data_IF_200171483070
#
_entry.id   IF_200171483070
#
_cell.length_a   1.000
_cell.length_b   1.000
_cell.length_c   1.000
_cell.angle_alpha   90.00
_cell.angle_beta   90.00
_cell.angle_gamma   90.00
#
_symmetry.space_group_name_H-M   'P 1'
#
loop_
_entity.id
_entity.type
_entity.pdbx_description
1 polymer ?
#
# COMPACT_ATOMS: atom_id res chain seq x y z
N UNK A 1 -30.61 16.41 1.40
CA UNK A 1 -30.81 14.87 2.29
C UNK A 1 -30.31 14.05 1.13
N UNK A 2 -29.14 13.29 1.50
CA UNK A 2 -28.75 12.11 0.63
C UNK A 2 -29.48 11.14 1.46
N UNK A 3 -29.87 10.22 0.31
CA UNK A 3 -30.60 8.57 1.07
C UNK A 3 -29.19 7.97 1.29
N UNK A 4 -29.74 7.66 1.94
CA UNK A 4 -29.08 5.92 2.73
C UNK A 4 -28.74 4.83 1.69
N UNK A 5 -27.93 5.36 0.98
CA UNK A 5 -27.64 3.89 0.05
C UNK A 5 -27.97 2.77 0.52
N UNK A 6 -29.00 1.91 0.20
CA UNK A 6 -28.67 0.44 0.88
C UNK A 6 -27.76 -0.47 0.66
N UNK A 7 -27.78 -1.71 1.11
CA UNK A 7 -26.13 -2.14 1.01
C UNK A 7 -26.44 -2.72 -0.25
N UNK A 8 -25.56 -2.76 -0.90
CA UNK A 8 -24.83 -3.47 -2.39
C UNK A 8 -25.08 -4.41 -2.54
N UNK A 9 -25.29 -4.95 -3.77
CA UNK A 9 -24.95 -6.60 -4.22
C UNK A 9 -23.73 -6.67 -4.04
N UNK A 10 -23.61 -7.94 -4.09
CA UNK A 10 -21.57 -8.66 -4.17
C UNK A 10 -21.70 -8.62 -5.89
N UNK A 11 -20.21 -8.59 -6.34
CA UNK A 11 -20.12 -8.52 -7.91
C UNK A 11 -20.95 -9.99 -8.44
N UNK A 12 -20.93 -10.88 -8.02
CA UNK A 12 -20.83 -12.23 -8.28
C UNK A 12 -21.47 -13.15 -7.53
N UNK A 13 -22.83 -14.27 -8.09
CA UNK A 13 -23.18 -14.96 -7.38
C UNK A 13 -22.70 -16.47 -8.62
N UNK A 14 -21.92 -17.36 -8.14
CA UNK A 14 -21.67 -18.09 -8.71
C UNK A 14 -22.19 -19.87 -7.90
N UNK A 15 -22.48 -20.78 -8.66
CA UNK A 15 -22.98 -21.86 -8.30
C UNK A 15 -21.86 -23.14 -8.30
N UNK A 16 -21.20 -23.68 -7.74
CA UNK A 16 -20.29 -24.85 -7.68
C UNK A 16 -20.63 -25.71 -8.11
N UNK A 17 -20.04 -26.49 -8.35
CA UNK A 17 -20.17 -28.28 -9.72
C UNK A 17 -21.32 -28.69 -8.46
N UNK A 18 -20.86 -28.87 -6.96
CA UNK A 18 -22.38 -29.64 -6.35
C UNK A 18 -23.46 -28.65 -6.43
N UNK A 19 -23.69 -27.77 -6.76
CA UNK A 19 -24.94 -27.47 -7.10
C UNK A 19 -25.13 -25.85 -5.73
N UNK A 20 -24.00 -26.27 -4.71
CA UNK A 20 -24.00 -25.15 -3.93
C UNK A 20 -23.97 -23.34 -4.38
N UNK A 21 -24.22 -22.30 -3.77
CA UNK A 21 -24.53 -21.02 -4.09
C UNK A 21 -23.69 -20.27 -3.37
N UNK A 22 -22.43 -19.78 -3.98
CA UNK A 22 -21.36 -18.90 -3.10
C UNK A 22 -21.69 -17.40 -3.92
N UNK A 23 -21.76 -16.15 -2.82
CA UNK A 23 -21.37 -14.62 -3.24
C UNK A 23 -19.92 -14.35 -3.70
N UNK A 24 -19.18 -14.28 -4.76
CA UNK A 24 -17.88 -13.72 -4.60
C UNK A 24 -17.79 -12.62 -4.75
N UNK A 25 -16.87 -11.55 -4.12
CA UNK A 25 -16.68 -9.80 -3.80
C UNK A 25 -15.32 -9.86 -4.51
N UNK A 26 -15.15 -9.05 -5.43
CA UNK A 26 -13.55 -9.19 -6.41
C UNK A 26 -13.22 -7.54 -6.03
N UNK A 27 -11.88 -7.86 -4.90
CA UNK A 27 -11.36 -5.87 -4.84
C UNK A 27 -10.01 -6.46 -5.49
N UNK A 28 -9.51 -4.69 -6.01
CA UNK A 28 -8.36 -4.57 -5.78
C UNK A 28 -7.96 -3.56 -5.11
N UNK A 29 -6.14 -4.56 -4.19
CA UNK A 29 -6.36 -3.25 -3.16
C UNK A 29 -4.50 -3.22 -3.93
N UNK A 30 -4.37 -1.40 -4.19
CA UNK A 30 -3.58 -0.83 -4.45
C UNK A 30 -2.39 -0.38 -4.13
N UNK A 31 -2.41 -0.25 -2.29
CA UNK A 31 -1.85 -0.16 -1.06
C UNK A 31 -2.35 2.14 -1.15
N UNK A 32 -3.08 2.34 -2.25
CA UNK A 32 -3.23 3.75 -1.82
C UNK A 32 -4.35 4.16 -1.24
N UNK A 33 -4.22 4.61 0.05
CA UNK A 33 -5.36 4.96 1.30
C UNK A 33 -5.83 6.30 0.23
N UNK A 34 -7.32 6.35 0.40
CA UNK A 34 -7.76 7.91 -0.06
C UNK A 34 -7.52 8.92 0.31
N UNK A 35 -6.96 8.82 1.58
CA UNK A 35 -6.03 9.75 2.14
C UNK A 35 -4.88 10.31 1.48
N UNK A 36 -4.12 9.36 1.21
CA UNK A 36 -2.35 9.41 -0.06
C UNK A 36 -2.97 9.80 -1.36
N UNK A 37 -3.92 9.44 -1.74
CA UNK A 37 -4.43 9.72 -3.27
C UNK A 37 -4.87 11.33 -3.25
N UNK A 38 -5.30 11.85 -2.37
CA UNK A 38 -6.04 12.86 -2.15
C UNK A 38 -4.51 14.00 -1.71
N UNK A 39 -3.43 13.40 -1.06
CA UNK A 39 -2.22 14.21 -0.49
C UNK A 39 -1.65 13.83 -1.86
N UNK A 40 -1.08 13.10 -2.67
CA UNK A 40 -0.12 13.14 -3.84
C UNK A 40 -1.28 14.07 -4.98
N UNK A 41 -2.31 14.02 -4.98
CA UNK A 41 -3.09 15.11 -6.12
C UNK A 41 -2.74 16.14 -5.48
N UNK A 42 -3.00 16.48 -4.10
CA UNK A 42 -1.95 17.99 -3.82
C UNK A 42 -1.18 18.46 -4.05
N UNK A 43 -0.11 17.31 -3.68
CA UNK A 43 1.35 17.74 -3.80
C UNK A 43 1.87 17.82 -5.69
N UNK A 44 0.90 17.27 -6.47
CA UNK A 44 1.24 16.97 -7.58
C UNK A 44 1.04 18.53 -8.53
N UNK A 45 -0.15 19.24 -7.67
CA UNK A 45 -0.78 20.16 -8.02
C UNK A 45 0.11 21.49 -7.46
N UNK A 46 0.78 21.26 -6.26
CA UNK A 46 2.06 22.44 -5.94
C UNK A 46 3.24 22.29 -6.92
N UNK A 47 3.54 20.75 -7.06
CA UNK A 47 4.77 21.03 -7.77
C UNK A 47 5.26 21.30 -9.25
N UNK A 48 3.61 21.00 -9.80
CA UNK A 48 3.74 22.00 -10.85
C UNK A 48 3.81 23.16 -11.07
N UNK A 49 3.18 23.71 -9.88
CA UNK A 49 2.68 25.34 -9.79
C UNK A 49 4.47 25.80 -9.33
N UNK A 50 4.87 25.21 -8.68
CA UNK A 50 6.67 25.56 -8.60
C UNK A 50 7.39 25.42 -9.58
N UNK A 51 6.90 23.94 -10.34
CA UNK A 51 7.83 24.08 -11.65
C UNK A 51 7.42 25.32 -12.90
N UNK A 52 6.19 25.29 -12.73
CA UNK A 52 6.14 26.36 -13.74
C UNK A 52 6.09 28.03 -13.10
N UNK A 53 6.56 28.12 -12.06
CA UNK A 53 6.41 29.86 -11.51
C UNK A 53 7.59 30.22 -10.82
N UNK A 54 8.30 29.14 -10.53
CA UNK A 54 9.94 29.44 -9.37
C UNK A 54 10.76 29.39 -10.87
N UNK A 55 11.72 31.01 -10.69
CA UNK A 55 12.93 31.65 -11.73
C UNK A 55 13.83 30.75 -10.57
N UNK A 56 14.62 29.95 -11.09
CA UNK A 56 15.52 29.22 -10.40
C UNK A 56 16.86 28.91 -11.72
N UNK A 57 17.56 29.64 -12.24
CA UNK A 57 18.66 29.35 -13.31
C UNK A 57 19.58 29.11 -12.59
N UNK A 58 20.12 29.10 -11.21
CA UNK A 58 21.15 28.41 -10.89
C UNK A 58 21.53 27.29 -10.10
N UNK A 59 19.92 27.19 -9.53
CA UNK A 59 19.96 25.86 -8.76
C UNK A 59 18.47 24.70 -9.04
N UNK A 60 18.67 24.04 -8.34
CA UNK A 60 17.34 23.07 -8.62
C UNK A 60 17.61 23.00 -6.99
N UNK A 61 16.15 22.62 -6.92
CA UNK A 61 15.55 22.52 -5.57
C UNK A 61 15.06 20.91 -5.20
N UNK A 62 15.70 20.91 -3.84
CA UNK A 62 15.16 19.29 -3.24
C UNK A 62 13.94 20.11 -2.49
N UNK A 63 12.82 18.87 -2.09
CA UNK A 63 11.69 19.41 -1.41
C UNK A 63 11.33 18.04 -0.36
N UNK A 64 11.33 18.37 0.69
CA UNK A 64 10.92 17.39 2.03
C UNK A 64 10.16 17.71 2.84
N UNK A 65 8.63 16.83 2.69
CA UNK A 65 7.39 16.90 4.01
C UNK A 65 8.34 16.94 5.11
N UNK A 66 8.15 17.44 6.22
CA UNK A 66 8.42 17.28 7.44
C UNK A 66 7.34 17.70 7.95
N UNK A 67 6.14 17.88 7.89
CA UNK A 67 4.54 17.61 8.40
C UNK A 67 3.82 18.44 7.30
N UNK A 68 2.33 16.91 7.39
CA UNK A 68 1.46 17.24 6.42
C UNK A 68 0.33 17.57 7.05
N UNK A 69 -0.31 18.53 6.03
CA UNK A 69 -1.42 19.73 5.98
C UNK A 69 -2.66 18.75 5.96
N UNK A 70 -4.03 19.31 6.26
CA UNK A 70 -4.95 18.82 6.49
C UNK A 70 -6.15 19.84 5.11
N UNK A 71 -4.89 20.36 4.55
CA UNK A 71 -5.76 21.41 3.38
C UNK A 71 -4.65 21.56 2.22
N UNK A 72 -5.14 22.03 1.06
CA UNK A 72 -4.03 22.37 -0.02
C UNK A 72 -2.96 23.39 0.48
N UNK A 73 -1.88 22.93 0.21
CA UNK A 73 -0.93 24.47 0.67
C UNK A 73 -1.62 25.69 -0.17
N UNK A 74 -1.16 27.13 -0.11
CA UNK A 74 -1.45 28.36 -0.54
C UNK A 74 0.04 28.18 -1.67
N UNK A 75 -0.05 27.75 -2.95
CA UNK A 75 0.82 27.26 -3.97
C UNK A 75 1.48 28.52 -4.29
N UNK A 76 0.92 29.76 -3.91
CA UNK A 76 1.44 31.00 -4.94
C UNK A 76 2.04 31.52 -3.78
N UNK A 77 1.81 31.65 -2.48
CA UNK A 77 2.56 31.85 -0.87
C UNK A 77 4.24 31.43 -1.04
N UNK A 78 4.14 29.81 -1.40
CA UNK A 78 4.96 28.99 -0.93
C UNK A 78 6.34 29.55 -2.10
N UNK A 79 5.76 29.64 -3.18
CA UNK A 79 6.25 29.97 -4.54
C UNK A 79 7.20 31.61 -4.21
N UNK A 80 6.42 32.22 -3.76
CA UNK A 80 6.55 33.89 -3.53
C UNK A 80 8.01 33.81 -2.36
N UNK A 81 7.65 32.83 -1.08
CA UNK A 81 8.68 32.31 0.18
C UNK A 81 9.84 32.48 -0.32
N UNK A 82 9.84 30.95 -1.43
CA UNK A 82 10.91 30.03 -2.34
C UNK A 82 11.94 30.98 -3.01
N UNK A 83 10.60 32.02 -3.57
CA UNK A 83 11.29 32.75 -5.12
C UNK A 83 12.27 33.69 -4.10
N UNK A 84 11.63 34.39 -3.09
CA UNK A 84 12.72 35.31 -2.36
C UNK A 84 13.75 34.51 -1.12
N UNK A 85 14.11 33.57 -1.07
CA UNK A 85 15.11 32.65 -0.90
C UNK A 85 15.97 32.48 -1.68
N UNK A 86 15.48 32.48 -2.55
CA UNK A 86 16.03 31.99 -4.24
C UNK A 86 17.35 33.12 -4.31
N UNK A 87 16.78 34.42 -4.37
CA UNK A 87 17.21 35.73 -4.29
C UNK A 87 18.43 36.06 -3.80
N UNK A 88 18.62 35.59 -1.84
CA UNK A 88 19.72 35.76 -1.42
C UNK A 88 20.78 34.97 -1.73
N UNK A 89 20.51 34.01 -2.12
CA UNK A 89 21.25 32.62 -2.44
C UNK A 89 22.97 33.14 -3.26
N UNK A 90 23.98 33.24 -2.77
CA UNK A 90 25.29 33.13 -3.71
C UNK A 90 25.42 31.48 -4.26
N UNK A 91 25.76 31.84 -5.49
CA UNK A 91 26.02 30.60 -6.59
C UNK A 91 27.25 29.85 -6.41
N UNK A 92 28.43 30.47 -6.22
CA UNK A 92 29.79 30.79 -6.15
C UNK A 92 29.78 30.03 -4.39
N UNK A 93 29.33 30.62 -3.30
CA UNK A 93 29.47 30.14 -2.03
C UNK A 93 28.95 28.84 -1.91
N UNK A 94 27.75 28.35 -2.12
CA UNK A 94 27.07 27.01 -1.89
C UNK A 94 27.87 26.00 -2.91
N UNK A 95 28.75 26.39 -4.06
CA UNK A 95 29.20 25.51 -5.03
C UNK A 95 30.27 24.91 -4.04
N UNK A 96 31.27 25.69 -4.04
CA UNK A 96 32.23 25.38 -3.45
C UNK A 96 32.34 24.59 -1.82
N UNK A 97 30.91 24.94 -1.25
CA UNK A 97 30.71 24.48 0.09
C UNK A 97 29.83 22.84 -0.59
N UNK A 98 29.07 23.11 -1.70
CA UNK A 98 28.40 21.27 -2.29
C UNK A 98 29.38 20.39 -2.19
N UNK A 99 31.08 20.71 -2.95
CA UNK A 99 31.90 19.83 -3.70
C UNK A 99 32.75 19.66 -2.64
N UNK A 100 32.89 19.81 -1.35
CA UNK A 100 33.36 19.65 -0.20
C UNK A 100 32.58 18.71 1.22
N UNK A 101 32.27 17.99 0.25
CA UNK A 101 31.67 16.29 1.09
C UNK A 101 30.70 17.36 2.27
N UNK A 102 29.74 17.43 2.98
CA UNK A 102 29.17 18.49 4.09
C UNK A 102 28.24 17.52 4.83
N UNK A 103 28.99 16.47 5.23
CA UNK A 103 28.21 16.23 6.74
C UNK A 103 28.35 16.84 7.56
N UNK A 104 27.60 17.13 8.40
CA UNK A 104 28.03 17.52 9.82
C UNK A 104 28.20 16.44 10.59
N UNK A 105 28.84 16.33 11.82
CA UNK A 105 29.09 15.16 12.91
C UNK A 105 28.09 14.48 13.04
N UNK A 106 26.63 14.51 12.85
CA UNK A 106 25.32 14.17 12.80
C UNK A 106 24.77 13.76 11.32
N UNK A 107 25.76 13.51 10.28
CA UNK A 107 25.12 13.40 9.02
C UNK A 107 24.37 13.73 8.41
N UNK A 108 23.72 14.91 9.12
CA UNK A 108 23.03 16.16 8.26
C UNK A 108 23.71 16.89 7.59
N UNK A 109 23.03 17.07 6.05
CA UNK A 109 23.45 18.08 4.99
C UNK A 109 23.34 19.57 5.87
N UNK A 110 24.32 20.30 5.61
CA UNK A 110 24.35 21.90 6.28
C UNK A 110 24.28 22.40 4.27
N UNK A 111 22.96 22.50 4.17
CA UNK A 111 22.63 23.50 3.22
C UNK A 111 21.39 24.54 3.69
N UNK A 112 21.79 25.69 3.32
CA UNK A 112 20.85 26.95 3.78
C UNK A 112 19.69 26.73 3.08
N UNK A 113 18.30 25.74 3.73
CA UNK A 113 17.20 25.07 3.67
C UNK A 113 16.32 26.16 4.43
N UNK A 114 15.13 26.46 3.63
CA UNK A 114 14.37 26.80 3.93
C UNK A 114 12.85 26.18 4.25
N UNK A 115 12.43 26.47 5.92
CA UNK A 115 11.18 25.51 6.14
C UNK A 115 10.12 27.04 5.37
N UNK A 116 8.87 26.49 4.47
CA UNK A 116 7.64 27.12 4.71
C UNK A 116 6.65 26.53 5.17
N UNK A 117 5.84 27.32 6.39
CA UNK A 117 4.35 26.46 6.52
C UNK A 117 3.67 26.89 5.80
N UNK A 118 2.78 25.97 5.01
CA UNK A 118 1.62 26.86 4.80
C UNK A 118 -0.03 25.35 5.18
N UNK A 119 -0.88 26.40 5.56
CA UNK A 119 -2.28 25.55 5.86
C UNK A 119 -1.95 24.38 6.32
N UNK A 120 -0.77 24.10 7.66
CA UNK A 120 -0.81 23.09 8.15
C UNK A 120 0.71 21.82 7.66
N UNK A 121 1.15 22.31 6.68
CA UNK A 121 2.10 22.15 5.80
C UNK A 121 3.29 22.10 6.06
N UNK A 122 4.45 21.78 6.72
CA UNK A 122 5.63 22.14 6.99
C UNK A 122 6.58 20.98 5.56
N UNK A 123 7.19 22.39 4.93
CA UNK A 123 8.20 21.65 3.86
C UNK A 123 9.59 22.46 4.03
N UNK A 124 10.50 21.94 4.07
CA UNK A 124 11.83 21.96 3.85
C UNK A 124 12.74 21.99 2.44
N UNK A 125 13.18 22.81 1.97
CA UNK A 125 13.22 23.38 0.36
C UNK A 125 14.62 23.49 0.85
N UNK A 126 15.92 22.57 -0.07
CA UNK A 126 17.09 22.85 0.07
C UNK A 126 17.94 22.91 -1.31
N UNK A 127 18.14 24.24 -1.88
CA UNK A 127 19.14 24.49 -3.04
C UNK A 127 20.49 23.21 -3.28
N UNK A 128 20.66 22.76 -4.51
CA UNK A 128 21.45 22.55 -5.51
C UNK A 128 22.17 22.67 -6.16
N UNK A 129 23.20 22.71 -6.34
CA UNK A 129 23.90 23.95 -7.31
C UNK A 129 23.90 23.50 -8.51
N UNK A 130 23.47 24.09 -9.71
CA UNK A 130 23.75 23.65 -11.15
C UNK A 130 25.41 23.74 -11.55
N UNK A 131 25.48 23.19 -12.61
CA UNK A 131 26.64 23.32 -12.83
C UNK A 131 26.50 24.26 -14.27
N UNK A 132 27.62 25.33 -14.23
CA UNK A 132 27.11 26.30 -15.12
C UNK A 132 26.30 25.89 -16.45
N UNK A 133 27.28 25.16 -16.98
CA UNK A 133 26.57 24.27 -18.35
C UNK A 133 24.85 24.27 -18.14
N UNK A 134 24.33 24.05 -17.41
CA UNK A 134 23.21 23.87 -16.95
C UNK A 134 22.47 25.06 -16.26
N UNK A 135 23.00 26.26 -16.58
CA UNK A 135 22.22 27.53 -16.55
C UNK A 135 21.19 27.86 -16.84
N UNK A 136 20.32 27.73 -16.94
CA UNK A 136 18.97 28.16 -17.78
C UNK A 136 17.63 28.62 -17.13
N UNK A 137 17.16 29.47 -17.46
CA UNK A 137 15.86 30.44 -17.01
C UNK A 137 14.99 29.07 -17.57
N UNK A 138 15.02 28.31 -18.50
CA UNK A 138 13.53 27.16 -19.18
C UNK A 138 14.45 25.77 -18.40
N UNK A 139 13.89 25.64 -17.28
CA UNK A 139 14.22 23.84 -16.92
C UNK A 139 12.94 23.71 -15.93
N UNK A 140 12.99 22.93 -15.32
CA UNK A 140 12.40 22.61 -13.98
C UNK A 140 13.41 22.76 -12.81
N UNK A 141 13.05 23.48 -12.21
CA UNK A 141 13.07 24.17 -10.72
C UNK A 141 12.99 23.28 -9.57
N UNK A 142 12.54 22.00 -9.40
CA UNK A 142 12.46 20.75 -8.74
C UNK A 142 13.16 19.99 -9.39
N UNK A 143 14.53 19.03 -8.85
CA UNK A 143 15.44 18.34 -9.19
C UNK A 143 15.26 16.74 -8.32
N UNK A 144 14.89 17.16 -6.72
CA UNK A 144 14.15 16.08 -5.96
C UNK A 144 13.57 16.26 -5.26
N UNK A 145 12.47 15.29 -5.67
CA UNK A 145 11.18 15.25 -4.90
C UNK A 145 11.25 14.37 -3.74
N UNK A 146 9.97 14.17 -2.75
CA UNK A 146 10.26 13.48 -1.38
C UNK A 146 9.77 12.11 -2.04
N UNK A 147 11.38 11.42 -1.76
CA UNK A 147 11.59 9.55 -1.89
C UNK A 147 10.66 9.25 -0.77
N UNK A 148 9.56 8.55 -1.27
CA UNK A 148 8.55 7.90 -0.49
C UNK A 148 9.21 6.66 -0.43
N UNK A 149 9.71 5.50 0.21
CA UNK A 149 10.11 4.29 0.18
C UNK A 149 8.87 3.95 -0.20
N UNK A 150 8.93 3.27 -1.74
CA UNK A 150 7.74 2.50 -2.08
C UNK A 150 7.21 1.43 -1.34
N UNK A 151 5.76 2.04 -0.84
CA UNK A 151 4.89 1.07 -0.39
C UNK A 151 4.50 -0.24 -0.77
N UNK A 152 5.00 -1.14 0.06
CA UNK A 152 4.29 -2.54 0.25
C UNK A 152 2.42 -2.33 0.65
N UNK A 153 1.66 -3.44 0.31
CA UNK A 153 0.34 -3.44 0.74
C UNK A 153 0.46 -3.85 1.93
N UNK A 154 0.27 -3.28 2.65
CA UNK A 154 0.53 -3.85 4.40
C UNK A 154 -0.53 -4.27 4.78
N UNK A 155 -0.08 -5.48 5.94
CA UNK A 155 -1.26 -6.26 6.22
C UNK A 155 -3.06 -5.47 7.05
N UNK A 156 -2.42 -4.16 7.08
CA UNK A 156 -3.45 -3.16 7.75
C UNK A 156 -4.41 -2.81 7.09
N UNK A 157 -4.17 -2.12 5.77
CA UNK A 157 -4.68 -2.01 4.54
C UNK A 157 -5.46 -3.33 3.83
N UNK A 158 -4.61 -4.81 3.95
CA UNK A 158 -5.37 -5.64 3.45
C UNK A 158 -6.68 -5.80 4.62
N UNK A 159 -6.31 -6.04 5.80
CA UNK A 159 -7.71 -6.26 6.76
C UNK A 159 -8.77 -4.80 6.71
N UNK A 160 -8.48 -3.88 6.29
CA UNK A 160 -9.45 -2.73 6.48
C UNK A 160 -10.23 -2.51 5.36
N UNK A 161 -9.76 -3.28 4.29
CA UNK A 161 -10.08 -3.53 3.14
C UNK A 161 -11.19 -4.83 3.24
N UNK A 162 -10.48 -5.65 3.69
CA UNK A 162 -11.45 -7.05 4.11
C UNK A 162 -12.57 -6.85 5.31
N UNK A 163 -12.33 -5.79 6.27
CA UNK A 163 -13.65 -5.03 6.79
C UNK A 163 -14.59 -4.20 6.12
N UNK A 164 -14.44 -3.35 5.32
CA UNK A 164 -15.00 -2.73 4.31
C UNK A 164 -15.82 -3.70 3.99
N UNK A 165 -15.75 -4.25 2.54
CA UNK A 165 -16.46 -4.64 1.70
C UNK A 165 -17.02 -5.78 2.31
N UNK A 166 -16.94 -6.53 3.65
CA UNK A 166 -17.83 -7.46 3.88
C UNK A 166 -18.80 -6.38 4.49
N UNK A 167 -18.57 -5.60 4.93
CA UNK A 167 -19.63 -4.72 5.87
C UNK A 167 -20.89 -3.59 4.62
N UNK A 168 -20.29 -3.56 3.35
CA UNK A 168 -20.76 -2.87 2.50
C UNK A 168 -22.08 -3.88 2.15
N UNK A 169 -22.09 -5.25 2.27
CA UNK A 169 -23.37 -5.84 1.87
C UNK A 169 -24.05 -6.41 3.06
N UNK A 170 -24.49 -5.99 4.30
CA UNK A 170 -25.07 -6.23 5.26
C UNK A 170 -25.34 -7.63 5.45
N UNK A 171 -26.48 -8.36 5.61
CA UNK A 171 -26.68 -9.68 6.09
C UNK A 171 -27.10 -10.18 4.75
N UNK A 172 -26.09 -11.60 4.29
CA UNK A 172 -26.26 -12.44 3.11
C UNK A 172 -26.91 -13.61 3.34
N UNK A 173 -27.55 -14.06 2.58
CA UNK A 173 -28.22 -15.54 2.45
C UNK A 173 -27.35 -16.68 1.91
N UNK A 174 -26.32 -16.32 1.82
CA UNK A 174 -24.83 -16.99 1.15
C UNK A 174 -23.92 -16.97 1.71
N UNK A 175 -22.76 -17.67 1.48
CA UNK A 175 -21.44 -17.44 2.14
C UNK A 175 -20.91 -16.51 0.65
N UNK A 176 -20.47 -15.90 1.58
CA UNK A 176 -19.15 -14.73 0.98
C UNK A 176 -18.23 -14.70 0.77
N UNK A 177 -17.66 -14.86 -0.62
CA UNK A 177 -15.96 -15.23 -0.90
C UNK A 177 -15.49 -13.99 -1.29
N UNK A 178 -14.19 -13.72 -0.19
CA UNK A 178 -13.55 -11.94 -0.71
C UNK A 178 -12.61 -12.73 -1.67
N UNK A 179 -12.42 -12.48 -2.75
CA UNK A 179 -11.14 -11.89 -3.60
C UNK A 179 -10.62 -10.76 -4.13
N UNK A 180 -8.66 -10.95 -3.17
CA UNK A 180 -8.50 -9.81 -3.44
C UNK A 180 -6.91 -10.16 -4.08
N UNK A 181 -7.34 -8.65 -5.13
CA UNK A 181 -5.52 -8.82 -6.21
C UNK A 181 -4.81 -8.07 -5.56
N UNK A 182 -3.76 -8.15 -4.87
CA UNK A 182 -2.66 -7.11 -4.45
C UNK A 182 -2.00 -6.84 -5.28
N UNK A 183 -2.13 -5.38 -6.12
CA UNK A 183 -1.42 -5.39 -7.63
C UNK A 183 0.02 -4.20 -7.33
N UNK A 184 -0.02 -3.62 -5.77
CA UNK A 184 1.12 -2.92 -5.79
C UNK A 184 1.69 -3.21 -4.82
N UNK A 185 3.32 -3.14 -4.55
CA UNK A 185 3.89 -3.67 -3.63
C UNK A 185 4.57 -5.21 -3.58
N UNK A 186 5.71 -5.34 -2.73
CA UNK A 186 6.16 -6.96 -2.63
C UNK A 186 5.30 -7.50 -1.18
N UNK A 187 4.12 -7.80 -1.96
CA UNK A 187 2.89 -8.52 -0.75
C UNK A 187 3.08 -9.80 -1.15
N UNK A 188 3.37 -10.24 0.25
CA UNK A 188 3.43 -11.63 -0.01
C UNK A 188 2.12 -12.41 0.98
N UNK A 189 2.60 -13.72 1.05
CA UNK A 189 1.68 -14.49 1.76
C UNK A 189 1.40 -13.85 3.23
N UNK A 190 2.69 -13.58 4.14
CA UNK A 190 2.50 -13.28 5.34
C UNK A 190 1.89 -11.67 5.71
N UNK A 191 1.71 -10.59 4.34
CA UNK A 191 0.96 -9.93 4.51
C UNK A 191 -0.74 -9.95 4.26
N UNK A 192 -1.18 -11.26 3.79
CA UNK A 192 -2.55 -11.83 3.60
C UNK A 192 -2.92 -12.29 4.97
N UNK A 193 -1.49 -13.49 5.54
CA UNK A 193 -1.92 -14.06 6.91
C UNK A 193 -2.21 -13.47 8.07
N UNK A 194 -1.18 -12.01 8.54
CA UNK A 194 -1.31 -10.95 9.01
C UNK A 194 -2.79 -10.50 9.05
N UNK A 195 -3.22 -10.13 7.93
CA UNK A 195 -4.29 -9.42 7.79
C UNK A 195 -5.78 -10.39 7.82
N UNK A 196 -5.24 -11.72 7.86
CA UNK A 196 -7.09 -12.44 8.00
C UNK A 196 -6.77 -13.02 9.41
N UNK A 197 -5.55 -13.55 9.78
CA UNK A 197 -5.45 -14.42 11.00
C UNK A 197 -5.08 -13.38 12.34
N UNK A 198 -4.61 -11.95 12.15
CA UNK A 198 -3.73 -11.81 12.83
C UNK A 198 -2.08 -11.20 12.80
N UNK A 199 -1.20 -10.23 13.47
CA UNK A 199 -0.05 -10.65 13.51
C UNK A 199 0.68 -11.75 14.40
N UNK A 200 1.91 -11.90 13.67
CA UNK A 200 2.78 -13.40 14.90
C UNK A 200 3.18 -12.09 15.90
N UNK A 201 2.66 -13.06 16.98
CA UNK A 201 3.34 -12.28 18.39
C UNK A 201 3.98 -13.42 19.06
N UNK A 202 5.17 -13.63 20.07
CA UNK A 202 5.75 -13.88 20.98
C UNK A 202 5.00 -13.72 22.23
N UNK A 203 4.07 -15.06 22.83
CA UNK A 203 3.76 -14.47 24.38
C UNK A 203 4.61 -15.13 25.30
N UNK A 204 5.18 -13.96 25.93
CA UNK A 204 6.20 -14.42 27.00
C UNK A 204 6.07 -14.64 28.36
N UNK A 205 5.60 -15.54 28.68
CA UNK A 205 5.79 -15.97 30.09
C UNK A 205 6.92 -15.43 30.69
N UNK A 206 6.47 -14.84 32.31
CA UNK A 206 7.47 -14.33 33.07
C UNK A 206 7.25 -14.66 34.38
N UNK A 207 8.56 -15.27 35.19
CA UNK A 207 8.44 -15.62 36.61
C UNK A 207 7.90 -14.62 37.73
N UNK A 208 7.77 -14.97 38.87
CA UNK A 208 7.42 -14.27 40.01
C UNK A 208 8.72 -13.11 40.23
N UNK A 209 10.03 -13.36 39.45
CA UNK A 209 10.95 -12.07 39.48
C UNK A 209 11.20 -11.93 38.20
N UNK A 210 10.07 -11.44 37.38
CA UNK A 210 10.00 -10.65 35.99
C UNK A 210 10.70 -11.37 35.27
N UNK A 211 11.61 -12.67 35.13
CA UNK A 211 12.28 -13.05 34.29
C UNK A 211 11.33 -13.67 33.27
N UNK A 212 12.25 -13.77 31.77
CA UNK A 212 11.29 -14.85 31.36
C UNK A 212 11.36 -16.42 30.97
N UNK A 213 10.18 -16.92 31.81
CA UNK A 213 10.39 -18.39 32.03
C UNK A 213 10.01 -19.34 30.14
N UNK A 214 9.31 -18.70 29.30
CA UNK A 214 8.67 -19.37 28.60
C UNK A 214 8.26 -18.47 27.60
N UNK A 215 8.70 -18.56 25.88
CA UNK A 215 8.38 -18.14 25.16
C UNK A 215 7.18 -18.82 24.19
N UNK A 216 5.60 -18.54 24.19
CA UNK A 216 5.18 -19.12 23.04
C UNK A 216 4.77 -18.20 21.32
N UNK A 217 5.22 -18.61 20.66
CA UNK A 217 4.57 -17.97 19.12
C UNK A 217 3.06 -18.28 18.99
N UNK A 218 2.66 -17.15 18.12
CA UNK A 218 1.10 -17.01 18.41
C UNK A 218 0.98 -16.04 17.73
N UNK A 219 -0.43 -15.54 17.47
CA UNK A 219 -1.39 -14.59 16.65
C UNK A 219 -2.00 -13.86 17.67
N UNK A 220 -1.57 -12.44 17.09
CA UNK A 220 -2.54 -11.40 18.04
C UNK A 220 -3.71 -11.43 17.56
N UNK A 221 -5.23 -10.55 18.13
CA UNK A 221 -6.16 -10.66 17.68
C UNK A 221 -6.38 -8.99 16.84
N UNK A 222 -5.98 -9.42 15.88
CA UNK A 222 -5.88 -8.36 14.96
C UNK A 222 -5.97 -9.11 13.86
N UNK A 223 -6.66 -9.93 13.53
CA UNK A 223 -6.90 -10.24 12.30
C UNK A 223 -8.19 -10.04 11.89
N UNK A 224 -8.72 -10.25 10.56
CA UNK A 224 -10.24 -9.65 9.90
C UNK A 224 -11.38 -10.71 10.44
N UNK A 225 -10.89 -12.36 10.86
CA UNK A 225 -11.62 -12.78 11.19
C UNK A 225 -11.76 -12.90 13.19
N UNK A 226 -10.65 -12.11 13.71
CA UNK A 226 -10.65 -12.16 15.04
C UNK A 226 -10.27 -11.02 15.53
N UNK A 227 -10.98 -9.75 15.92
CA UNK A 227 -10.00 -9.17 16.99
C UNK A 227 -10.55 -8.78 18.63
N UNK A 228 -10.30 -8.11 19.50
CA UNK A 228 -10.05 -7.81 20.62
C UNK A 228 -11.79 -7.83 20.92
N UNK A 229 -12.51 -8.11 20.51
CA UNK A 229 -14.11 -7.73 20.30
C UNK A 229 -14.76 -9.28 19.78
N UNK A 230 -13.62 -10.26 19.44
CA UNK A 230 -14.71 -11.31 19.02
C UNK A 230 -14.39 -12.14 18.42
N UNK A 231 -15.06 -12.98 17.48
CA UNK A 231 -14.90 -13.97 16.30
C UNK A 231 -16.13 -12.70 15.32
N UNK A 232 -15.41 -12.55 13.96
CA UNK A 232 -16.16 -11.63 12.83
C UNK A 232 -16.13 -12.46 11.69
N UNK A 233 -17.03 -11.85 10.99
CA UNK A 233 -17.33 -12.50 9.13
C UNK A 233 -17.56 -13.81 9.66
N UNK A 234 -18.59 -14.66 10.10
CA UNK A 234 -18.31 -15.97 10.04
C UNK A 234 -19.59 -16.31 8.96
N UNK A 235 -20.04 -15.14 8.26
CA UNK A 235 -20.63 -15.69 6.67
C UNK A 235 -19.59 -15.72 5.81
N UNK A 236 -18.07 -15.52 6.02
CA UNK A 236 -16.95 -15.61 5.12
C UNK A 236 -16.06 -16.35 5.41
N UNK A 237 -16.32 -17.56 4.93
CA UNK A 237 -15.70 -18.30 4.75
C UNK A 237 -13.99 -18.86 4.43
N UNK A 238 -14.27 -17.47 3.04
CA UNK A 238 -12.46 -17.95 2.64
C UNK A 238 -12.68 -16.13 2.36
N UNK A 239 -11.06 -16.23 2.36
CA UNK A 239 -10.06 -14.96 1.48
C UNK A 239 -10.07 -15.66 0.25
N UNK A 240 -9.13 -14.96 -0.74
CA UNK A 240 -8.84 -15.68 -1.72
C UNK A 240 -8.27 -14.56 -2.34
N UNK A 241 -6.79 -14.77 -2.09
CA UNK A 241 -5.45 -13.35 -2.04
C UNK A 241 -5.08 -14.23 -3.66
N UNK A 242 -4.77 -12.82 -4.02
CA UNK A 242 -3.63 -12.89 -5.45
C UNK A 242 -2.86 -11.81 -5.30
N UNK A 243 -1.14 -12.63 -5.83
CA UNK A 243 -0.56 -11.52 -5.93
C UNK A 243 -0.01 -10.67 -7.12
N UNK A 244 -0.14 -9.49 -7.63
CA UNK A 244 0.29 -8.92 -8.68
C UNK A 244 -0.71 -9.52 -10.01
N UNK A 245 -1.56 -10.27 -10.00
CA UNK A 245 -2.06 -10.90 -11.03
C UNK A 245 -3.22 -9.24 -11.87
N UNK A 246 -2.59 -9.92 -13.07
CA UNK A 246 -2.91 -8.65 -13.97
C UNK A 246 -3.17 -9.83 -15.18
N UNK A 247 -4.15 -9.45 -16.68
CA UNK A 247 -4.06 -10.29 -17.69
C UNK A 247 -2.24 -10.71 -18.70
N UNK A 248 -1.62 -10.11 -18.11
CA UNK A 248 -0.30 -10.70 -18.83
C UNK A 248 0.44 -11.50 -17.90
N UNK A 249 0.42 -12.03 -16.67
CA UNK A 249 0.86 -12.82 -16.04
C UNK A 249 -0.21 -14.19 -15.72
N UNK A 250 -1.30 -14.03 -16.10
CA UNK A 250 -2.30 -15.29 -15.31
C UNK A 250 -1.46 -16.50 -14.94
N UNK A 251 -0.66 -17.04 -15.91
CA UNK A 251 -0.31 -18.22 -15.51
C UNK A 251 0.62 -17.88 -14.19
N UNK A 252 1.34 -16.88 -13.95
CA UNK A 252 2.35 -16.88 -13.07
C UNK A 252 1.97 -16.45 -11.97
N UNK A 253 1.36 -15.58 -11.66
CA UNK A 253 0.49 -15.21 -10.42
C UNK A 253 0.20 -16.15 -9.53
N UNK A 254 0.88 -15.96 -8.52
CA UNK A 254 0.28 -16.48 -6.86
C UNK A 254 -0.78 -15.97 -6.18
N UNK A 255 -1.89 -17.47 -6.20
CA UNK A 255 -3.00 -17.46 -5.67
C UNK A 255 -3.27 -18.27 -4.31
N UNK A 256 -3.38 -17.88 -3.25
CA UNK A 256 -3.83 -18.59 -2.21
C UNK A 256 -5.49 -18.52 -1.40
N UNK A 257 -5.65 -19.34 -1.16
CA UNK A 257 -6.93 -19.08 -0.13
C UNK A 257 -6.83 -19.86 1.08
N UNK A 258 -7.38 -18.36 1.78
CA UNK A 258 -7.22 -18.44 3.43
C UNK A 258 -8.19 -19.04 4.49
N UNK A 259 -8.15 -19.78 4.88
CA UNK A 259 -9.44 -20.41 5.47
C UNK A 259 -10.31 -19.69 6.72
N UNK A 260 -11.01 -19.54 7.08
CA UNK A 260 -11.85 -19.15 8.32
C UNK A 260 -11.54 -19.82 9.48
N UNK A 261 -10.82 -20.20 10.56
CA UNK A 261 -10.57 -20.90 11.60
C UNK A 261 -11.91 -20.82 12.36
N UNK A 262 -12.92 -20.33 12.57
CA UNK A 262 -13.65 -19.70 13.37
C UNK A 262 -15.33 -20.27 13.24
N UNK A 263 -15.43 -20.56 11.86
CA UNK A 263 -16.58 -21.53 11.27
C UNK A 263 -16.53 -22.71 11.31
N UNK A 264 -17.61 -23.70 11.62
CA UNK A 264 -17.21 -25.21 10.61
C UNK A 264 -18.11 -24.57 9.18
N UNK A 265 -16.74 -25.12 8.45
CA UNK A 265 -16.71 -25.20 6.98
C UNK A 265 -17.75 -26.27 6.09
N UNK A 266 -18.80 -26.11 5.25
CA UNK A 266 -19.11 -27.15 4.79
C UNK A 266 -18.02 -27.40 3.73
N UNK A 267 -17.99 -29.11 3.57
CA UNK A 267 -17.67 -29.32 2.80
C UNK A 267 -18.20 -29.03 1.25
N UNK A 268 -19.37 -29.05 0.93
CA UNK A 268 -19.63 -28.56 -0.17
C UNK A 268 -18.51 -26.98 -0.47
N UNK A 269 -18.43 -26.33 0.64
CA UNK A 269 -17.94 -24.97 0.11
C UNK A 269 -15.99 -25.17 -0.71
N UNK A 270 -15.64 -26.41 -0.04
CA UNK A 270 -14.27 -26.57 -0.22
C UNK A 270 -13.74 -26.56 -2.15
N UNK A 271 -12.64 -25.74 -2.51
CA UNK A 271 -12.35 -25.22 -3.35
C UNK A 271 -11.06 -26.20 -3.64
N UNK A 272 -11.24 -27.40 -4.04
CA UNK A 272 -9.93 -28.21 -3.70
C UNK A 272 -8.62 -28.04 -4.64
N UNK A 273 -9.03 -27.40 -5.64
CA UNK A 273 -7.78 -27.29 -6.97
C UNK A 273 -7.27 -26.25 -6.11
N UNK A 274 -7.74 -24.81 -5.62
CA UNK A 274 -6.58 -23.96 -5.50
C UNK A 274 -5.33 -24.24 -3.89
N UNK A 275 -4.43 -23.77 -3.92
CA UNK A 275 -3.68 -23.65 -2.92
C UNK A 275 -4.39 -23.12 -1.80
N UNK A 276 -4.57 -23.57 -0.28
CA UNK A 276 -5.20 -23.19 0.75
C UNK A 276 -4.03 -22.94 2.02
N UNK A 277 -4.33 -22.18 2.83
CA UNK A 277 -3.80 -22.67 4.16
C UNK A 277 -4.81 -21.80 4.93
N UNK A 278 -4.24 -22.82 6.24
CA UNK A 278 -4.78 -22.78 7.36
C UNK A 278 -4.49 -22.52 9.06
N UNK A 279 -4.98 -22.30 9.55
CA UNK A 279 -4.59 -22.54 10.73
C UNK A 279 -4.78 -23.77 11.58
N UNK A 280 -3.52 -24.23 12.01
CA UNK A 280 -3.57 -25.33 12.88
C UNK A 280 -2.80 -24.98 14.27
N UNK A 281 -3.08 -25.73 15.34
CA UNK A 281 -2.72 -24.91 16.54
C UNK A 281 -1.17 -24.82 17.38
N UNK A 282 -0.47 -24.42 15.88
CA UNK A 282 0.87 -24.40 16.19
C UNK A 282 1.56 -23.84 15.22
N UNK A 283 1.50 -24.30 14.07
CA UNK A 283 1.78 -23.51 12.36
C UNK A 283 0.56 -23.55 11.80
N UNK A 284 0.79 -22.97 10.41
CA UNK A 284 0.35 -22.52 9.59
C UNK A 284 0.56 -24.37 8.64
N UNK A 285 -0.89 -24.34 8.53
CA UNK A 285 -1.06 -26.11 7.12
C UNK A 285 -1.39 -25.31 6.04
N UNK A 286 -0.36 -25.53 5.53
CA UNK A 286 -0.23 -25.33 3.55
C UNK A 286 -0.81 -26.77 3.24
N UNK A 287 -1.81 -26.71 2.32
CA UNK A 287 -2.29 -27.64 1.50
C UNK A 287 -1.88 -26.92 0.01
N UNK A 288 -1.21 -28.18 -0.52
CA UNK A 288 -1.11 -27.87 -1.91
C UNK A 288 -2.04 -27.87 -2.72
N UNK A 289 -2.10 -27.13 -4.41
CA UNK A 289 -3.21 -27.05 -5.30
C UNK A 289 -2.72 -26.59 -6.55
N UNK A 290 -3.17 -26.05 -7.15
CA UNK A 290 -2.79 -26.15 -8.73
C UNK A 290 -3.00 -24.94 -8.89
N UNK A 291 -1.61 -24.84 -9.46
CA UNK A 291 -1.17 -23.19 -9.86
C UNK A 291 -2.62 -22.37 -10.93
N UNK A 292 -2.67 -20.92 -10.96
CA UNK A 292 -3.75 -20.53 -12.32
C UNK A 292 -3.46 -21.11 -13.61
N UNK A 293 -2.10 -21.80 -13.91
CA UNK A 293 -2.06 -22.17 -15.44
C UNK A 293 -2.88 -23.13 -15.66
N UNK A 294 -2.67 -24.53 -14.65
CA UNK A 294 -3.05 -25.45 -14.60
C UNK A 294 -4.80 -25.04 -14.33
N UNK A 295 -5.13 -24.48 -13.66
CA UNK A 295 -6.78 -24.38 -13.32
C UNK A 295 -7.03 -23.87 -14.55
N UNK A 296 -6.42 -23.07 -15.67
CA UNK A 296 -7.27 -22.47 -16.70
C UNK A 296 -6.44 -22.79 -17.77
N UNK A 297 -6.00 -23.89 -17.95
CA UNK A 297 -5.16 -24.88 -18.75
C UNK A 297 -4.28 -24.27 -19.91
N UNK A 298 -3.87 -23.15 -19.17
CA UNK A 298 -2.65 -22.19 -19.74
C UNK A 298 -1.44 -22.64 -20.42
N UNK A 299 -1.09 -22.56 -21.87
CA UNK A 299 -0.06 -23.30 -21.85
C UNK A 299 1.72 -22.68 -21.32
N UNK A 300 2.62 -23.32 -21.41
CA UNK A 300 3.56 -23.03 -21.01
C UNK A 300 4.57 -21.69 -21.64
N UNK A 301 4.95 -21.18 -21.06
CA UNK A 301 5.24 -19.94 -21.11
C UNK A 301 4.18 -18.48 -22.04
N UNK A 302 2.85 -18.76 -21.73
CA UNK A 302 2.13 -17.74 -21.07
C UNK A 302 2.87 -16.30 -20.40
N UNK A 303 2.19 -15.57 -21.22
CA UNK A 303 1.44 -15.09 -22.49
C UNK A 303 2.63 -15.38 -23.69
N UNK A 304 2.07 -16.19 -24.47
CA UNK A 304 2.96 -15.87 -25.95
C UNK A 304 3.69 -15.16 -26.58
N UNK A 305 4.97 -14.61 -26.53
CA UNK A 305 5.20 -13.32 -27.44
C UNK A 305 4.36 -13.51 -28.53
N UNK A 306 4.28 -12.17 -28.99
CA UNK A 306 2.90 -12.00 -30.04
C UNK A 306 2.35 -11.50 -29.50
N UNK A 307 1.34 -11.15 -28.25
CA UNK A 307 -0.32 -10.97 -28.68
C UNK A 307 0.13 -9.85 -27.67
N UNK A 308 1.45 -8.88 -27.93
CA UNK A 308 0.97 -7.06 -27.13
C UNK A 308 1.16 -5.99 -28.53
N UNK A 309 -0.22 -5.66 -28.75
CA UNK A 309 -0.76 -4.60 -29.78
C UNK A 309 -0.16 -4.73 -31.24
N UNK A 310 -1.45 -5.31 -31.96
CA UNK A 310 -2.22 -4.42 -32.54
C UNK A 310 -3.80 -4.03 -32.68
N UNK A 311 -3.91 -3.12 -32.05
CA UNK A 311 -4.90 -1.77 -32.32
C UNK A 311 -4.52 -0.71 -32.23
#
# INVERSE_FOLDING_TARGET
MLGELGPSRPDFLVTLPNGTEVYVEAVVANGKSDEKRRRDAILGVLYDYINDNLISPKFFWRIEIVEVGNQPPRSKAVVSALQRHADTLDWAELSTHWNASIQDESGQWRLQALAIESNGWVFRFSPIPKKPAAFSKEGRPLGILPMEAGWSITKNQLRAQISKKRKQHGTLDRPLVLAINAIQGDVDDEDFIGAVYGSEVVYVQCGSDGRPIQGKLSRARDGAWLDNKGTKHEHMPYVVGFQQLCPTNVALAKVCLYINPHITLDENLLMPKLPRLMPAQTCLNQIPGSSLAEIFGLPEGWPREGEANEV
#
